data_IF_033227849029
#
_entry.id   IF_033227849029
#
_cell.length_a   1.000
_cell.length_b   1.000
_cell.length_c   1.000
_cell.angle_alpha   90.00
_cell.angle_beta   90.00
_cell.angle_gamma   90.00
#
_symmetry.space_group_name_H-M   'P 1'
#
loop_
_entity.id
_entity.type
_entity.pdbx_description
1 polymer ?
#
# COMPACT_ATOMS: atom_id res chain seq x y z
N UNK A 1 -34.97 21.28 -25.64
CA UNK A 1 -34.81 20.03 -25.65
C UNK A 1 -33.30 19.94 -25.17
N UNK A 2 -33.05 20.55 -27.03
CA UNK A 2 -31.40 20.62 -27.62
C UNK A 2 -30.71 21.89 -26.20
N UNK A 3 -31.36 22.65 -25.79
CA UNK A 3 -30.57 23.77 -24.89
C UNK A 3 -31.05 22.82 -23.37
N UNK A 4 -31.52 22.06 -22.93
CA UNK A 4 -31.76 21.28 -22.05
C UNK A 4 -30.63 20.36 -21.39
N UNK A 5 -29.89 19.56 -22.83
CA UNK A 5 -29.40 18.33 -22.35
C UNK A 5 -27.67 19.44 -22.01
N UNK A 6 -27.37 20.67 -22.59
CA UNK A 6 -25.78 20.97 -22.34
C UNK A 6 -26.00 21.51 -20.92
N UNK A 7 -27.26 21.92 -20.16
CA UNK A 7 -27.06 22.57 -19.09
C UNK A 7 -26.95 21.04 -17.77
N UNK A 8 -27.69 19.68 -18.13
CA UNK A 8 -27.93 19.07 -17.46
C UNK A 8 -26.32 18.73 -17.13
N UNK A 9 -25.47 18.46 -18.39
CA UNK A 9 -23.98 17.94 -18.64
C UNK A 9 -23.28 19.09 -18.15
N UNK A 10 -23.58 20.54 -18.12
CA UNK A 10 -22.99 21.23 -16.90
C UNK A 10 -22.42 20.90 -15.46
N UNK A 11 -24.20 21.08 -15.29
CA UNK A 11 -24.54 20.71 -13.62
C UNK A 11 -24.00 19.62 -13.23
N UNK A 12 -24.08 18.61 -14.17
CA UNK A 12 -23.69 17.26 -13.67
C UNK A 12 -22.19 17.32 -13.22
N UNK A 13 -21.24 17.85 -14.55
CA UNK A 13 -19.70 17.88 -14.12
C UNK A 13 -19.28 19.32 -13.07
N UNK A 14 -20.12 20.26 -12.51
CA UNK A 14 -20.00 21.01 -11.67
C UNK A 14 -20.36 20.61 -10.18
N UNK A 15 -20.91 19.64 -10.29
CA UNK A 15 -21.25 18.81 -9.34
C UNK A 15 -20.27 18.06 -8.98
N UNK A 16 -19.59 17.38 -9.80
CA UNK A 16 -18.13 16.52 -9.61
C UNK A 16 -16.93 17.27 -9.19
N UNK A 17 -16.79 18.78 -9.89
CA UNK A 17 -15.46 19.39 -9.45
C UNK A 17 -16.07 20.12 -8.27
N UNK A 18 -17.26 20.57 -7.84
CA UNK A 18 -17.48 20.82 -6.03
C UNK A 18 -17.15 19.89 -5.37
N UNK A 19 -17.67 18.80 -5.29
CA UNK A 19 -17.48 17.32 -4.66
C UNK A 19 -15.69 17.52 -5.03
N UNK A 20 -15.42 16.72 -5.73
CA UNK A 20 -13.33 16.84 -5.70
C UNK A 20 -13.46 18.16 -4.93
N UNK A 21 -13.72 19.48 -4.93
CA UNK A 21 -12.87 20.14 -4.66
C UNK A 21 -13.09 20.50 -2.90
N UNK A 22 -13.88 19.83 -2.90
CA UNK A 22 -14.72 19.91 -1.12
C UNK A 22 -13.99 18.12 -0.72
N UNK A 23 -13.57 17.30 -1.12
CA UNK A 23 -13.05 16.39 -0.70
C UNK A 23 -11.44 16.06 -1.43
N UNK A 24 -11.23 16.62 -2.17
CA UNK A 24 -9.09 16.69 -2.54
C UNK A 24 -8.48 17.79 -2.02
N UNK A 25 -9.04 19.30 -1.88
CA UNK A 25 -8.20 20.57 -1.89
C UNK A 25 -8.93 20.99 -0.33
N UNK A 26 -9.92 20.72 0.02
CA UNK A 26 -10.19 20.98 2.01
C UNK A 26 -8.77 20.83 2.93
N UNK A 27 -8.77 21.89 3.71
CA UNK A 27 -7.51 21.37 4.60
C UNK A 27 -7.81 21.03 5.86
N UNK A 28 -9.13 20.49 6.01
CA UNK A 28 -9.53 19.61 7.09
C UNK A 28 -8.87 18.01 7.02
N UNK A 29 -8.71 17.49 6.04
CA UNK A 29 -8.67 16.20 5.76
C UNK A 29 -6.80 15.56 6.13
N UNK A 30 -6.79 15.03 6.86
CA UNK A 30 -5.24 14.35 7.55
C UNK A 30 -4.40 14.36 5.94
N UNK A 31 -3.54 14.15 5.86
CA UNK A 31 -2.11 14.43 4.37
C UNK A 31 -1.58 13.39 4.77
N UNK A 32 -2.18 12.35 5.72
CA UNK A 32 -0.82 10.73 5.80
C UNK A 32 -1.24 10.71 3.95
N UNK A 33 0.12 9.60 3.61
CA UNK A 33 -0.06 9.26 2.27
C UNK A 33 -1.31 8.07 2.53
N UNK A 34 -1.80 7.50 3.20
CA UNK A 34 -2.72 6.70 3.30
C UNK A 34 -4.03 7.30 3.19
N UNK A 35 -4.71 8.35 3.73
CA UNK A 35 -5.32 9.51 3.63
C UNK A 35 -5.59 9.59 2.00
N UNK A 36 -4.81 10.18 1.33
CA UNK A 36 -4.15 10.93 -0.03
C UNK A 36 -5.02 9.78 -1.07
N UNK A 37 -4.69 8.24 -1.01
CA UNK A 37 -5.30 6.90 -1.13
C UNK A 37 -6.24 6.50 -1.48
N UNK A 38 -6.94 6.42 -0.12
CA UNK A 38 -8.08 6.55 0.36
C UNK A 38 -8.97 7.56 -0.48
N UNK A 39 -8.78 8.55 -0.05
CA UNK A 39 -9.55 9.65 -0.77
C UNK A 39 -9.37 9.66 -2.68
N UNK A 40 -8.28 9.45 -2.88
CA UNK A 40 -7.97 9.36 -4.48
C UNK A 40 -9.55 8.29 -4.95
N UNK A 41 -9.31 7.25 -4.35
CA UNK A 41 -10.67 6.21 -5.04
C UNK A 41 -12.06 6.66 -4.92
N UNK A 42 -11.92 7.51 -3.91
CA UNK A 42 -13.68 8.45 -4.28
C UNK A 42 -13.86 9.05 -5.21
N UNK A 43 -13.06 9.57 -6.27
CA UNK A 43 -12.84 9.87 -7.35
C UNK A 43 -13.06 9.47 -8.75
N UNK A 44 -13.08 8.07 -8.48
CA UNK A 44 -12.99 6.81 -9.31
C UNK A 44 -14.62 6.35 -9.14
N UNK A 45 -15.02 6.65 -7.94
CA UNK A 45 -16.66 6.18 -7.91
C UNK A 45 -17.61 7.19 -8.42
N UNK A 46 -17.46 8.50 -7.87
CA UNK A 46 -17.73 9.86 -8.63
C UNK A 46 -17.51 10.07 -10.21
N UNK A 47 -16.79 9.29 -10.70
CA UNK A 47 -16.92 9.44 -12.55
C UNK A 47 -17.56 8.07 -12.80
N UNK A 48 -17.61 7.10 -12.25
CA UNK A 48 -18.64 5.61 -12.05
C UNK A 48 -20.06 6.34 -12.16
N UNK A 49 -20.33 7.16 -11.46
CA UNK A 49 -21.38 7.77 -11.53
C UNK A 49 -22.24 8.44 -12.62
N UNK A 50 -21.13 9.36 -12.73
CA UNK A 50 -21.34 10.36 -14.47
C UNK A 50 -21.94 9.49 -15.31
N UNK A 51 -20.65 8.76 -15.41
CA UNK A 51 -20.87 7.54 -16.78
C UNK A 51 -21.71 6.83 -17.19
N UNK A 52 -22.07 6.16 -15.73
CA UNK A 52 -23.42 5.63 -15.40
C UNK A 52 -24.40 6.29 -15.29
N UNK A 53 -24.52 7.60 -15.26
CA UNK A 53 -25.58 8.44 -14.79
C UNK A 53 -25.98 8.53 -16.80
N UNK A 54 -25.17 8.69 -17.66
CA UNK A 54 -25.19 9.05 -19.17
C UNK A 54 -25.47 7.70 -19.90
N UNK A 55 -25.05 6.71 -19.30
CA UNK A 55 -25.55 5.22 -19.45
C UNK A 55 -26.99 4.65 -19.45
N UNK A 56 -27.66 5.65 -17.84
CA UNK A 56 -29.01 5.44 -18.74
C UNK A 56 -29.57 6.17 -19.31
N UNK A 57 -29.30 6.99 -19.48
CA UNK A 57 -29.77 8.43 -20.72
C UNK A 57 -29.68 6.98 -22.14
N UNK A 58 -28.84 6.25 -22.06
CA UNK A 58 -29.00 5.59 -23.36
C UNK A 58 -30.41 4.90 -23.94
N UNK A 59 -30.81 4.74 -25.11
CA UNK A 59 -31.91 4.11 -26.06
C UNK A 59 -31.88 2.76 -25.45
N UNK A 60 -30.78 2.11 -25.77
CA UNK A 60 -30.71 0.77 -25.29
C UNK A 60 -30.90 0.46 -23.78
N UNK A 61 -30.83 1.24 -23.10
CA UNK A 61 -30.96 0.96 -21.77
C UNK A 61 -32.47 1.85 -21.32
N UNK A 62 -32.88 2.82 -21.89
CA UNK A 62 -34.53 3.73 -21.78
C UNK A 62 -35.36 2.64 -22.48
N UNK A 63 -35.24 2.37 -23.49
CA UNK A 63 -36.48 1.46 -24.25
C UNK A 63 -37.16 0.66 -23.62
N UNK A 64 -36.02 -0.13 -23.14
CA UNK A 64 -36.91 -1.57 -22.33
C UNK A 64 -38.01 -0.98 -21.68
N UNK A 65 -37.46 -0.11 -21.08
CA UNK A 65 -38.46 0.45 -19.45
C UNK A 65 -40.08 0.93 -20.38
N UNK A 66 -39.69 1.18 -21.16
CA UNK A 66 -41.04 2.09 -22.43
C UNK A 66 -41.64 0.68 -22.88
N UNK A 67 -41.57 -0.51 -23.14
CA UNK A 67 -41.58 -1.77 -23.49
C UNK A 67 -41.04 -1.54 -25.15
N UNK A 68 -40.13 -0.82 -25.27
CA UNK A 68 -39.72 -0.41 -27.07
C UNK A 68 -38.81 -1.48 -27.39
N UNK A 69 -38.85 -2.16 -28.17
CA UNK A 69 -37.26 -3.30 -28.61
C UNK A 69 -36.89 -2.74 -29.83
N UNK A 70 -35.46 -1.79 -29.84
CA UNK A 70 -35.04 -1.66 -30.95
C UNK A 70 -34.83 -2.34 -32.06
N UNK A 71 -35.10 -3.45 -31.83
CA UNK A 71 -34.27 -4.64 -33.22
C UNK A 71 -35.70 -5.12 -33.77
N UNK A 72 -37.16 -5.34 -33.31
CA UNK A 72 -38.05 -6.12 -33.38
C UNK A 72 -39.51 -5.41 -33.82
N UNK A 73 -39.75 -3.77 -33.08
CA UNK A 73 -41.04 -3.47 -33.85
C UNK A 73 -41.84 -3.93 -32.66
N UNK A 74 -41.77 -4.64 -31.91
CA UNK A 74 -43.01 -5.60 -31.02
C UNK A 74 -43.00 -5.00 -29.90
N UNK A 75 -44.19 -4.71 -29.20
CA UNK A 75 -43.90 -3.84 -27.94
C UNK A 75 -43.97 -5.18 -26.76
N UNK A 76 -43.10 -5.07 -25.94
CA UNK A 76 -42.60 -5.73 -24.61
C UNK A 76 -43.56 -4.75 -23.83
N UNK A 77 -43.92 -6.36 -22.31
CA UNK A 77 -44.29 -5.32 -21.50
C UNK A 77 -43.83 -4.07 -20.83
N UNK A 78 -44.10 -3.34 -20.11
CA UNK A 78 -43.01 -2.49 -19.88
C UNK A 78 -42.52 -2.98 -18.44
N UNK A 79 -41.79 -2.64 -18.40
CA UNK A 79 -40.76 -3.59 -17.37
C UNK A 79 -39.75 -2.30 -16.64
N UNK A 80 -40.94 -1.24 -15.84
CA UNK A 80 -39.81 0.19 -14.79
C UNK A 80 -39.54 -0.21 -13.94
N UNK A 81 -38.85 -1.66 -13.47
CA UNK A 81 -38.80 -1.88 -12.44
C UNK A 81 -37.11 -2.18 -12.01
N UNK A 82 -36.86 -2.48 -13.41
CA UNK A 82 -35.24 -2.28 -14.04
C UNK A 82 -34.51 -1.20 -13.61
N UNK A 83 -35.14 -0.26 -14.39
CA UNK A 83 -35.04 1.16 -14.62
C UNK A 83 -35.36 1.85 -13.44
N UNK A 84 -36.25 1.70 -12.02
CA UNK A 84 -36.12 2.06 -11.21
C UNK A 84 -35.08 1.39 -9.78
N UNK A 85 -34.84 0.24 -10.25
CA UNK A 85 -33.54 -0.47 -9.42
C UNK A 85 -32.02 0.14 -10.05
N UNK A 86 -32.74 0.22 -11.00
CA UNK A 86 -31.22 0.74 -11.61
C UNK A 86 -30.54 2.35 -10.86
N UNK A 87 -31.73 3.26 -10.92
CA UNK A 87 -31.61 4.23 -10.10
C UNK A 87 -31.56 4.55 -9.07
N UNK A 88 -32.04 3.18 -7.85
CA UNK A 88 -31.33 3.05 -6.26
C UNK A 88 -30.28 2.79 -6.50
N UNK A 89 -29.77 1.44 -7.06
CA UNK A 89 -28.70 1.40 -7.35
C UNK A 89 -27.96 1.98 -7.38
N UNK A 90 -27.65 3.15 -8.35
CA UNK A 90 -26.71 4.26 -8.47
C UNK A 90 -26.67 5.09 -7.48
N UNK A 91 -28.05 5.61 -7.08
CA UNK A 91 -27.98 6.64 -5.69
C UNK A 91 -27.42 6.08 -4.53
N UNK A 92 -27.72 5.26 -4.32
CA UNK A 92 -26.73 4.34 -3.14
C UNK A 92 -25.84 3.82 -3.35
N UNK A 93 -24.84 3.45 -4.23
CA UNK A 93 -23.70 3.56 -4.68
C UNK A 93 -22.87 4.65 -4.21
N UNK A 94 -23.57 6.18 -4.99
CA UNK A 94 -22.77 7.35 -4.58
C UNK A 94 -23.31 8.05 -2.99
N UNK A 95 -24.38 7.62 -2.64
CA UNK A 95 -24.27 7.81 -1.44
C UNK A 95 -23.61 7.35 0.13
N UNK A 96 -23.23 5.90 -0.31
CA UNK A 96 -22.35 5.23 0.61
C UNK A 96 -20.56 5.72 0.26
N UNK A 97 -20.57 5.95 -1.01
CA UNK A 97 -19.46 5.99 -1.28
C UNK A 97 -19.21 7.64 -0.66
N UNK A 98 -19.97 8.47 -0.43
CA UNK A 98 -19.59 9.78 -0.17
C UNK A 98 -19.65 9.74 1.49
N UNK A 99 -20.64 8.76 1.97
CA UNK A 99 -20.63 8.57 3.32
C UNK A 99 -19.80 7.98 4.10
N UNK A 100 -19.19 6.91 3.35
CA UNK A 100 -17.65 6.11 3.81
C UNK A 100 -16.63 7.04 4.28
N UNK A 101 -17.09 8.25 3.26
CA UNK A 101 -15.28 8.55 3.35
C UNK A 101 -15.37 9.88 4.44
N UNK A 102 -16.56 10.18 4.67
CA UNK A 102 -17.17 11.09 5.63
C UNK A 102 -16.98 10.38 7.25
N UNK A 103 -17.50 9.44 7.38
CA UNK A 103 -17.30 8.57 8.07
C UNK A 103 -15.74 7.84 8.58
N UNK A 104 -14.92 7.58 7.25
CA UNK A 104 -13.75 7.63 7.38
C UNK A 104 -12.84 8.69 8.36
N UNK A 105 -13.05 9.79 7.60
CA UNK A 105 -12.24 11.13 8.27
C UNK A 105 -12.59 11.24 9.71
N UNK A 106 -14.01 11.51 9.96
CA UNK A 106 -14.85 11.67 11.00
C UNK A 106 -13.97 10.84 12.30
N UNK A 107 -14.35 9.43 12.23
CA UNK A 107 -13.55 8.36 12.68
C UNK A 107 -12.26 8.43 12.92
N UNK A 108 -11.38 8.56 11.84
CA UNK A 108 -9.64 8.73 12.12
C UNK A 108 -9.36 10.33 13.04
N UNK A 109 -10.20 11.12 13.02
CA UNK A 109 -9.62 11.62 13.89
C UNK A 109 -9.93 12.27 15.24
N UNK A 110 -10.96 10.69 15.69
CA UNK A 110 -11.04 10.27 16.76
C UNK A 110 -10.07 9.24 17.33
N UNK A 111 -9.76 8.69 16.28
CA UNK A 111 -8.75 7.21 16.69
C UNK A 111 -7.21 8.05 16.99
N UNK A 112 -7.21 9.28 16.16
CA UNK A 112 -5.87 10.03 16.23
C UNK A 112 -5.41 10.82 17.32
N UNK A 113 -6.82 11.53 18.25
CA UNK A 113 -6.39 12.14 19.41
C UNK A 113 -6.79 11.18 20.69
N UNK A 114 -6.85 9.97 20.41
CA UNK A 114 -6.59 8.84 21.73
C UNK A 114 -5.04 8.11 21.59
N UNK A 115 -4.61 8.17 20.30
CA UNK A 115 -2.84 8.17 20.13
C UNK A 115 -1.73 9.06 20.33
N UNK A 116 -2.77 10.61 20.57
CA UNK A 116 -1.73 11.85 20.90
C UNK A 116 -1.83 11.49 22.48
N UNK A 117 -2.52 11.05 22.82
CA UNK A 117 -2.00 10.75 24.57
C UNK A 117 -0.55 10.40 24.79
N UNK A 118 0.68 9.75 23.60
CA UNK A 118 1.49 9.06 24.19
C UNK A 118 2.93 10.44 23.81
N UNK A 119 2.50 11.00 23.78
CA UNK A 119 3.73 12.33 22.60
C UNK A 119 3.57 12.34 21.25
N UNK A 120 3.71 13.19 20.68
CA UNK A 120 4.28 13.43 19.31
C UNK A 120 5.27 12.72 18.45
N UNK A 121 4.91 11.70 17.54
CA UNK A 121 5.79 11.31 16.98
C UNK A 121 6.26 12.10 15.22
N UNK A 122 6.93 12.29 14.96
CA UNK A 122 8.22 12.60 14.13
C UNK A 122 6.75 12.85 12.38
N UNK A 123 6.61 11.86 12.40
CA UNK A 123 5.38 11.58 11.13
C UNK A 123 4.35 12.43 11.60
N UNK A 124 3.77 12.61 12.52
CA UNK A 124 2.64 13.22 13.39
C UNK A 124 3.16 15.29 13.30
N UNK A 125 4.35 15.52 13.36
CA UNK A 125 4.77 16.86 13.48
C UNK A 125 5.47 17.06 11.33
N UNK A 126 5.47 16.11 10.93
CA UNK A 126 5.27 16.33 9.44
C UNK A 126 4.25 16.53 8.58
N UNK A 127 3.45 15.68 9.22
CA UNK A 127 1.67 15.63 8.60
C UNK A 127 1.43 17.15 9.14
N UNK A 128 1.53 17.57 10.55
CA UNK A 128 0.77 18.85 10.68
C UNK A 128 1.78 20.26 10.45
N UNK A 129 3.26 19.93 9.86
CA UNK A 129 3.88 21.14 8.66
C UNK A 129 3.41 20.92 7.90
N UNK A 130 3.05 20.00 6.80
CA UNK A 130 2.35 19.71 5.46
C UNK A 130 1.12 20.90 5.80
N UNK A 131 0.61 20.28 6.88
CA UNK A 131 -0.86 21.05 7.07
C UNK A 131 -0.65 22.17 7.00
N UNK A 132 0.44 22.87 7.77
CA UNK A 132 0.73 24.56 8.01
C UNK A 132 1.31 24.98 6.67
N UNK A 133 1.80 24.24 6.00
CA UNK A 133 2.36 24.56 4.86
C UNK A 133 1.34 25.32 3.86
N UNK A 134 0.33 24.24 3.42
CA UNK A 134 -0.78 24.24 2.68
C UNK A 134 -1.89 25.70 3.05
N UNK A 135 -1.95 25.87 4.20
CA UNK A 135 -2.70 26.38 4.85
C UNK A 135 -2.26 27.82 4.83
N UNK A 136 -0.77 28.09 3.81
CA UNK A 136 -0.23 29.30 4.35
C UNK A 136 0.09 29.68 5.51
N UNK A 137 0.04 29.03 6.76
CA UNK A 137 0.99 29.44 8.11
C UNK A 137 2.21 29.38 8.42
N UNK A 138 3.03 30.80 8.21
CA UNK A 138 4.20 30.63 7.90
C UNK A 138 4.57 30.37 9.49
N UNK A 139 4.19 30.95 10.45
CA UNK A 139 4.51 30.66 11.82
C UNK A 139 4.15 29.32 12.73
N UNK A 140 3.44 29.04 11.97
CA UNK A 140 3.08 27.37 13.11
C UNK A 140 3.84 26.38 11.74
N UNK A 141 4.17 26.77 10.63
CA UNK A 141 5.29 25.52 9.95
C UNK A 141 6.30 26.09 10.89
N UNK A 142 7.50 27.43 10.80
CA UNK A 142 8.80 27.76 11.44
C UNK A 142 8.95 26.58 12.90
N UNK A 143 7.41 26.76 14.05
CA UNK A 143 7.35 26.11 14.83
C UNK A 143 7.55 24.41 14.90
N UNK A 144 6.66 24.24 13.63
CA UNK A 144 6.80 22.36 13.86
C UNK A 144 8.28 22.09 12.64
N UNK A 145 8.50 22.89 12.48
CA UNK A 145 10.07 22.52 11.78
C UNK A 145 11.15 22.30 13.21
N UNK A 146 11.12 23.21 13.99
CA UNK A 146 11.89 23.02 14.97
C UNK A 146 11.67 22.18 15.48
N UNK A 147 10.24 21.35 15.78
CA UNK A 147 10.04 20.58 16.61
C UNK A 147 10.46 18.92 16.27
N UNK A 148 9.84 19.06 14.33
CA UNK A 148 10.69 18.33 13.76
C UNK A 148 12.02 17.41 14.09
N UNK A 149 12.92 18.24 13.75
CA UNK A 149 14.36 18.47 13.70
C UNK A 149 14.63 18.18 15.17
N UNK A 150 14.09 18.20 16.07
CA UNK A 150 14.02 18.20 17.92
C UNK A 150 13.48 16.01 18.23
N UNK A 151 12.47 15.87 17.36
CA UNK A 151 12.14 14.45 17.49
C UNK A 151 13.18 13.96 16.49
N UNK A 152 13.23 14.11 15.41
CA UNK A 152 14.02 13.91 14.31
C UNK A 152 15.85 13.11 15.07
N UNK A 153 16.29 14.14 16.01
CA UNK A 153 17.78 14.35 16.60
C UNK A 153 16.89 13.08 17.65
N UNK A 154 16.24 13.44 18.25
CA UNK A 154 16.34 12.09 19.36
C UNK A 154 15.65 10.87 19.12
N UNK A 155 14.63 10.71 17.86
CA UNK A 155 14.80 9.28 17.09
C UNK A 155 16.36 8.94 17.11
N UNK A 156 17.01 9.49 16.15
CA UNK A 156 18.91 9.24 16.06
C UNK A 156 19.65 9.01 17.34
N UNK A 157 19.16 9.37 18.44
CA UNK A 157 20.12 9.40 19.39
C UNK A 157 19.44 8.05 20.52
N UNK A 158 17.97 7.60 20.15
CA UNK A 158 17.42 6.50 20.46
C UNK A 158 17.72 5.38 19.61
N UNK A 159 17.71 5.50 18.75
CA UNK A 159 18.14 4.74 17.35
C UNK A 159 20.06 3.76 17.32
N UNK A 160 20.59 4.52 18.35
CA UNK A 160 21.67 4.18 18.68
C UNK A 160 21.72 3.60 19.82
N UNK A 161 20.75 3.46 20.64
CA UNK A 161 20.61 3.01 22.00
C UNK A 161 19.64 1.85 22.50
N UNK A 162 18.81 1.86 21.43
CA UNK A 162 17.95 0.47 21.16
C UNK A 162 18.51 -0.32 20.66
N UNK A 163 19.76 -1.12 20.96
CA UNK A 163 20.59 -2.62 20.45
C UNK A 163 19.31 -3.54 20.93
N UNK A 164 18.30 -3.58 20.57
CA UNK A 164 17.26 -4.49 20.40
C UNK A 164 17.64 -5.63 19.62
N UNK A 165 18.23 -6.93 19.96
CA UNK A 165 18.64 -7.32 18.86
C UNK A 165 18.46 -8.47 18.37
N UNK A 166 18.85 -8.76 17.33
CA UNK A 166 17.91 -9.28 15.42
C UNK A 166 17.88 -10.78 15.88
N UNK A 167 16.45 -11.70 16.17
CA UNK A 167 16.59 -12.56 15.86
C UNK A 167 17.15 -13.10 14.76
N UNK A 168 18.29 -14.20 15.30
CA UNK A 168 18.72 -15.17 14.39
C UNK A 168 18.92 -16.12 13.90
N UNK A 169 19.26 -17.00 12.81
CA UNK A 169 19.03 -18.44 12.60
C UNK A 169 20.81 -18.88 12.27
N UNK A 170 21.43 -19.15 13.46
CA UNK A 170 22.83 -19.42 12.95
C UNK A 170 23.10 -20.93 12.66
N UNK A 171 23.48 -20.50 11.45
CA UNK A 171 23.72 -22.32 10.39
C UNK A 171 25.08 -22.15 10.25
N UNK A 172 25.89 -23.44 10.81
CA UNK A 172 27.60 -23.78 10.57
C UNK A 172 27.42 -24.05 9.03
N UNK A 173 28.52 -23.25 8.09
CA UNK A 173 28.75 -23.28 6.70
C UNK A 173 29.96 -22.98 6.86
N UNK A 174 30.38 -24.76 6.69
CA UNK A 174 31.15 -25.03 5.27
C UNK A 174 30.02 -26.27 4.77
N UNK A 175 30.03 -25.82 3.33
CA UNK A 175 29.03 -27.53 2.55
C UNK A 175 30.41 -28.44 2.84
N UNK A 176 31.57 -28.12 2.89
CA UNK A 176 32.72 -28.86 2.71
C UNK A 176 33.23 -29.85 4.41
N UNK A 177 32.69 -29.26 4.44
CA UNK A 177 33.26 -29.60 6.73
C UNK A 177 32.53 -31.28 6.46
N UNK A 178 33.67 -32.41 6.68
CA UNK A 178 33.46 -33.59 6.96
C UNK A 178 32.40 -33.57 8.60
N UNK A 179 31.57 -34.65 8.93
CA UNK A 179 30.92 -35.16 10.01
C UNK A 179 32.35 -35.01 11.16
N UNK A 180 33.06 -35.45 10.55
CA UNK A 180 34.57 -35.66 11.37
C UNK A 180 35.33 -34.71 11.87
N UNK A 181 34.65 -33.77 11.27
CA UNK A 181 35.63 -31.83 11.60
C UNK A 181 34.27 -31.32 12.41
N UNK A 182 33.46 -31.73 12.67
CA UNK A 182 32.63 -30.67 13.51
C UNK A 182 32.45 -31.81 14.90
N UNK A 183 33.02 -32.63 15.18
CA UNK A 183 32.90 -33.73 16.41
C UNK A 183 33.86 -33.29 16.97
N UNK A 184 35.41 -32.96 16.46
CA UNK A 184 36.45 -32.69 16.56
C UNK A 184 36.58 -31.34 17.27
N UNK A 185 35.82 -30.27 16.99
CA UNK A 185 36.07 -29.16 17.44
C UNK A 185 35.40 -28.99 18.36
N UNK A 186 34.96 -28.47 19.55
CA UNK A 186 34.01 -28.45 20.83
C UNK A 186 33.71 -26.85 20.44
N UNK A 187 33.86 -26.16 19.91
CA UNK A 187 34.37 -24.98 19.77
C UNK A 187 33.56 -24.34 17.92
N UNK A 188 33.32 -25.74 17.44
CA UNK A 188 32.37 -25.31 15.90
C UNK A 188 31.04 -24.85 16.65
N UNK A 189 30.60 -24.09 15.74
CA UNK A 189 29.27 -22.74 15.74
C UNK A 189 27.95 -24.20 15.39
N UNK A 190 27.18 -24.45 16.83
CA UNK A 190 25.95 -25.84 16.68
C UNK A 190 25.19 -25.03 15.23
N UNK A 191 25.19 -25.82 14.61
CA UNK A 191 24.19 -25.48 13.59
C UNK A 191 22.93 -25.60 13.76
N UNK A 192 21.69 -24.82 13.50
CA UNK A 192 20.52 -24.90 13.11
C UNK A 192 19.93 -23.86 14.07
N UNK A 193 20.70 -23.52 15.29
CA UNK A 193 20.19 -22.72 16.45
C UNK A 193 19.81 -21.09 16.23
N UNK A 194 18.49 -21.11 17.29
CA UNK A 194 18.18 -19.81 17.49
C UNK A 194 17.97 -19.11 18.20
N UNK A 195 18.69 -17.92 18.20
CA UNK A 195 19.53 -16.31 19.28
C UNK A 195 19.24 -15.54 18.62
N UNK A 196 19.30 -14.42 19.85
CA UNK A 196 19.31 -13.02 19.52
C UNK A 196 20.59 -12.44 19.55
N UNK A 197 20.68 -11.57 18.19
CA UNK A 197 22.24 -11.08 17.72
C UNK A 197 22.27 -9.91 18.35
N UNK A 198 23.01 -9.49 19.01
CA UNK A 198 23.46 -8.20 19.40
C UNK A 198 24.45 -7.78 18.76
N UNK A 199 25.00 -6.81 17.61
CA UNK A 199 26.19 -6.77 16.93
C UNK A 199 27.08 -5.80 18.26
N UNK A 200 28.41 -6.59 18.42
CA UNK A 200 29.24 -6.41 19.14
C UNK A 200 30.51 -5.41 18.83
N UNK A 201 30.70 -5.95 16.96
CA UNK A 201 31.65 -4.91 16.05
C UNK A 201 31.09 -5.18 14.73
N UNK A 202 31.54 -4.27 13.82
CA UNK A 202 31.16 -4.46 12.65
C UNK A 202 31.64 -5.98 11.88
N UNK A 203 30.61 -6.46 11.47
CA UNK A 203 30.78 -8.11 11.50
C UNK A 203 31.03 -9.41 11.94
N UNK A 204 30.97 -9.03 13.12
CA UNK A 204 30.71 -9.53 14.98
C UNK A 204 29.36 -9.80 15.43
N UNK A 205 28.92 -10.50 15.96
CA UNK A 205 27.61 -10.65 16.53
C UNK A 205 27.77 -11.55 17.71
N UNK A 206 27.33 -10.62 18.80
CA UNK A 206 27.01 -11.90 19.67
C UNK A 206 25.92 -12.59 19.44
N UNK A 207 25.70 -13.87 19.64
CA UNK A 207 24.44 -14.23 19.41
C UNK A 207 24.08 -15.07 21.08
N UNK A 208 22.76 -14.59 21.38
CA UNK A 208 22.29 -15.17 22.55
C UNK A 208 21.44 -16.15 22.25
N UNK A 209 21.53 -17.24 22.49
CA UNK A 209 20.65 -18.83 22.05
C UNK A 209 19.59 -19.59 22.92
N UNK A 210 18.34 -19.57 22.35
CA UNK A 210 17.63 -19.84 22.70
C UNK A 210 16.86 -21.11 23.48
N UNK A 211 17.35 -21.75 23.15
CA UNK A 211 17.47 -23.01 23.08
C UNK A 211 17.92 -23.91 24.79
N UNK A 212 18.54 -23.22 25.29
CA UNK A 212 19.06 -23.06 26.95
C UNK A 212 20.07 -24.22 26.69
N UNK A 213 21.02 -24.07 25.56
CA UNK A 213 22.20 -25.07 25.48
C UNK A 213 23.20 -24.40 25.60
N UNK A 214 24.82 -25.03 26.08
CA UNK A 214 26.08 -24.44 25.86
C UNK A 214 26.63 -24.22 25.06
N UNK A 215 27.22 -23.70 24.70
CA UNK A 215 27.30 -21.90 25.28
C UNK A 215 25.68 -21.34 24.71
N UNK A 216 25.79 -20.54 25.94
CA UNK A 216 24.38 -19.81 25.61
C UNK A 216 24.38 -18.45 25.03
N UNK A 217 25.45 -17.86 25.36
CA UNK A 217 26.20 -16.61 24.18
C UNK A 217 27.25 -17.07 23.63
N UNK A 218 27.58 -16.53 22.17
CA UNK A 218 28.47 -16.74 21.33
C UNK A 218 28.62 -15.81 20.33
N UNK A 219 30.25 -14.82 20.11
CA UNK A 219 30.59 -14.54 19.33
C UNK A 219 30.08 -14.95 18.16
N UNK A 220 29.99 -14.40 16.92
CA UNK A 220 30.00 -15.09 15.74
C UNK A 220 30.58 -14.11 14.65
N UNK A 221 31.33 -14.65 13.79
CA UNK A 221 31.55 -13.60 12.64
C UNK A 221 30.47 -13.85 11.77
N UNK A 222 30.15 -12.90 10.91
CA UNK A 222 28.98 -13.09 9.68
C UNK A 222 29.77 -13.32 8.40
N UNK A 223 29.97 -14.68 8.05
CA UNK A 223 30.21 -15.27 6.58
C UNK A 223 29.50 -14.96 5.70
N UNK A 224 27.59 -14.94 6.06
CA UNK A 224 26.64 -14.88 5.43
C UNK A 224 25.13 -14.14 5.75
N UNK A 225 24.41 -13.37 5.07
CA UNK A 225 23.58 -13.00 5.48
C UNK A 225 22.31 -13.79 4.53
N UNK A 226 21.51 -14.79 5.21
CA UNK A 226 20.49 -15.09 4.39
C UNK A 226 19.21 -14.37 5.15
N UNK A 227 18.19 -13.70 3.77
CA UNK A 227 17.12 -13.45 4.96
C UNK A 227 16.35 -14.29 5.52
N UNK A 228 15.49 -14.07 6.76
CA UNK A 228 14.77 -15.61 7.23
C UNK A 228 14.06 -16.50 6.64
N UNK A 229 14.20 -17.35 5.91
CA UNK A 229 13.57 -18.06 5.04
C UNK A 229 12.40 -18.79 6.06
N UNK A 230 11.88 -18.74 7.30
CA UNK A 230 10.84 -18.65 7.78
C UNK A 230 9.42 -19.21 7.37
N UNK A 231 9.45 -18.68 6.52
CA UNK A 231 8.16 -18.66 5.77
C UNK A 231 8.44 -20.17 4.67
N UNK A 232 9.02 -21.28 5.06
CA UNK A 232 9.07 -22.40 4.05
C UNK A 232 8.04 -23.77 5.09
N UNK A 233 8.20 -23.41 6.16
CA UNK A 233 7.66 -24.41 6.80
C UNK A 233 5.71 -24.05 6.78
N UNK A 234 5.27 -24.19 6.17
CA UNK A 234 3.77 -24.47 5.90
C UNK A 234 3.35 -24.84 4.00
N UNK A 235 2.41 -26.59 4.93
CA UNK A 235 2.20 -27.54 3.47
C UNK A 235 1.75 -27.47 2.02
N UNK A 236 2.03 -26.25 1.46
CA UNK A 236 2.15 -25.99 -0.03
C UNK A 236 3.63 -25.54 -0.71
N UNK A 237 4.64 -25.66 0.19
CA UNK A 237 5.90 -25.66 -0.42
C UNK A 237 6.32 -24.24 -0.99
N UNK A 238 7.58 -24.28 -1.87
CA UNK A 238 8.50 -22.66 -1.81
C UNK A 238 7.38 -22.05 -2.64
N UNK A 239 6.92 -20.89 -3.39
CA UNK A 239 5.90 -20.55 -3.57
C UNK A 239 4.38 -20.41 -3.41
N UNK A 240 3.98 -21.27 -2.25
CA UNK A 240 2.43 -21.36 -1.72
C UNK A 240 1.84 -19.67 -1.53
N UNK A 241 0.78 -20.42 -1.60
CA UNK A 241 0.27 -18.18 -1.10
C UNK A 241 -0.07 -17.68 0.24
N UNK A 242 0.31 -17.05 0.38
CA UNK A 242 0.59 -16.52 2.37
C UNK A 242 0.18 -15.57 2.63
N UNK A 243 -0.61 -14.85 3.22
CA UNK A 243 -0.78 -13.63 4.35
C UNK A 243 -2.38 -13.19 3.97
N UNK A 244 -3.24 -14.51 2.58
CA UNK A 244 -4.46 -14.10 2.47
C UNK A 244 -5.29 -14.98 3.70
N UNK A 245 -6.28 -14.54 3.96
CA UNK A 245 -7.40 -14.84 5.41
C UNK A 245 -6.63 -15.06 6.40
N UNK A 246 -5.57 -14.12 6.82
CA UNK A 246 -5.06 -14.09 8.20
C UNK A 246 -6.03 -12.90 8.75
N UNK A 247 -6.87 -12.83 9.10
CA UNK A 247 -7.96 -12.37 10.13
C UNK A 247 -7.32 -11.55 10.94
N UNK A 248 -6.39 -12.27 11.68
CA UNK A 248 -5.35 -11.67 12.84
C UNK A 248 -4.61 -10.76 12.20
N UNK A 249 -4.12 -10.15 11.12
CA UNK A 249 -3.84 -9.41 10.56
C UNK A 249 -4.53 -7.70 10.27
N UNK A 250 -5.95 -7.52 10.26
CA UNK A 250 -6.78 -6.62 11.17
C UNK A 250 -6.40 -5.99 12.64
N UNK A 251 -5.91 -6.96 13.43
CA UNK A 251 -6.01 -7.18 14.63
C UNK A 251 -4.47 -6.74 15.20
N UNK A 252 -3.57 -6.89 14.09
CA UNK A 252 -2.19 -6.30 14.86
C UNK A 252 -1.50 -5.17 14.35
N UNK A 253 -0.49 -4.63 15.25
CA UNK A 253 -0.12 -2.74 15.38
C UNK A 253 -0.93 -2.39 15.85
N UNK A 254 -0.62 -0.77 15.82
CA UNK A 254 -1.05 0.83 16.10
C UNK A 254 -2.81 0.67 16.10
N UNK A 255 -3.66 1.39 16.90
CA UNK A 255 -4.87 1.54 17.08
C UNK A 255 -4.83 2.24 15.19
N UNK A 256 -4.51 3.48 15.05
CA UNK A 256 -4.63 3.94 13.95
C UNK A 256 -4.10 2.55 12.58
N UNK A 257 -3.19 2.25 12.69
CA UNK A 257 -3.12 1.36 11.47
C UNK A 257 -3.87 -0.11 11.60
N UNK A 258 -4.49 -0.70 12.81
CA UNK A 258 -5.68 -1.81 12.92
C UNK A 258 -7.04 -1.03 11.80
N UNK A 259 -7.47 0.54 12.40
CA UNK A 259 -7.95 0.86 11.50
C UNK A 259 -8.24 1.20 10.20
N UNK A 260 -7.31 2.00 10.01
CA UNK A 260 -6.90 1.87 8.34
C UNK A 260 -7.24 0.66 7.76
N UNK A 261 -6.51 -0.71 8.21
CA UNK A 261 -6.54 -1.94 7.53
C UNK A 261 -7.89 -2.07 7.60
N UNK A 262 -8.69 -2.13 8.95
CA UNK A 262 -10.61 -2.37 8.57
C UNK A 262 -11.05 -1.47 7.89
N UNK A 263 -10.91 0.07 7.74
CA UNK A 263 -11.38 1.12 6.83
C UNK A 263 -11.16 0.67 5.26
N UNK A 264 -9.91 0.01 5.32
CA UNK A 264 -9.72 -0.42 3.63
C UNK A 264 -10.74 -1.66 2.86
N UNK A 265 -10.80 -2.72 3.99
CA UNK A 265 -11.56 -3.96 3.94
C UNK A 265 -12.55 -3.59 3.78
N UNK A 266 -13.36 -2.56 4.12
CA UNK A 266 -14.89 -2.33 4.27
C UNK A 266 -14.88 -1.66 3.23
N UNK A 267 -13.95 -0.22 2.79
CA UNK A 267 -14.00 0.17 1.84
C UNK A 267 -14.36 -0.54 0.27
N UNK A 268 -13.78 -1.80 0.08
CA UNK A 268 -13.35 -2.75 -0.70
C UNK A 268 -14.86 -3.33 -0.96
N UNK A 269 -14.97 -3.95 0.26
CA UNK A 269 -16.45 -4.40 0.31
C UNK A 269 -17.42 -3.65 0.21
N UNK A 270 -18.15 -2.50 0.31
CA UNK A 270 -18.32 -1.31 -0.13
C UNK A 270 -18.41 -1.23 -1.89
N UNK A 271 -17.41 -0.89 -2.17
CA UNK A 271 -17.09 -1.19 -3.62
C UNK A 271 -17.59 -2.15 -4.49
N UNK A 272 -17.28 -3.29 -3.88
CA UNK A 272 -17.72 -4.47 -4.28
C UNK A 272 -18.64 -4.94 -4.68
N UNK A 273 -19.46 -4.70 -3.68
CA UNK A 273 -21.23 -5.18 -3.44
C UNK A 273 -21.46 -3.91 -3.63
N UNK A 274 -21.76 -2.74 -3.59
CA UNK A 274 -22.41 -1.43 -4.18
C UNK A 274 -22.52 -0.81 -5.55
N UNK A 275 -20.88 -1.30 -5.63
CA UNK A 275 -20.39 -0.63 -7.05
C UNK A 275 -20.36 -1.40 -8.75
N UNK A 276 -19.27 -2.33 -7.86
CA UNK A 276 -18.70 -3.19 -8.76
C UNK A 276 -19.19 -4.30 -9.42
N UNK A 277 -20.02 -5.35 -8.20
CA UNK A 277 -20.60 -6.14 -8.71
C UNK A 277 -22.67 -5.88 -9.06
N UNK A 278 -23.04 -4.79 -9.05
CA UNK A 278 -24.26 -4.35 -9.42
C UNK A 278 -24.08 -3.77 -10.94
N UNK A 279 -22.99 -3.09 -11.44
CA UNK A 279 -22.70 -2.44 -12.40
C UNK A 279 -22.24 -3.34 -13.66
N UNK A 280 -21.48 -4.31 -12.87
CA UNK A 280 -21.23 -5.43 -13.56
C UNK A 280 -22.01 -6.29 -14.47
N UNK A 281 -23.16 -6.84 -13.28
CA UNK A 281 -24.15 -7.51 -13.82
C UNK A 281 -25.10 -6.82 -14.39
N UNK A 282 -25.56 -5.80 -14.36
CA UNK A 282 -25.91 -4.57 -15.06
C UNK A 282 -25.75 -4.35 -16.96
N UNK A 283 -24.08 -4.01 -16.96
CA UNK A 283 -23.24 -4.18 -18.15
C UNK A 283 -23.43 -5.49 -19.07
N UNK A 284 -22.94 -6.51 -18.00
CA UNK A 284 -22.72 -8.14 -18.32
C UNK A 284 -24.49 -8.14 -19.36
N UNK A 285 -25.55 -8.07 -18.75
CA UNK A 285 -26.98 -8.00 -18.96
C UNK A 285 -26.93 -7.27 -20.29
N UNK A 286 -26.96 -5.85 -20.33
CA UNK A 286 -27.40 -4.88 -21.43
C UNK A 286 -26.21 -4.85 -22.34
N UNK A 287 -24.82 -4.93 -22.44
CA UNK A 287 -24.07 -4.75 -23.33
C UNK A 287 -23.26 -6.26 -23.98
N UNK A 288 -22.86 -7.01 -23.17
CA UNK A 288 -22.69 -8.68 -23.28
C UNK A 288 -23.98 -9.00 -24.21
N UNK A 289 -25.06 -10.18 -23.29
CA UNK A 289 -25.84 -10.62 -23.72
C UNK A 289 -27.05 -9.77 -25.04
N UNK A 290 -27.16 -8.38 -24.52
CA UNK A 290 -27.89 -7.68 -25.48
C UNK A 290 -27.35 -7.38 -26.85
N UNK A 291 -25.68 -6.47 -26.79
CA UNK A 291 -24.95 -6.01 -28.02
C UNK A 291 -24.22 -6.91 -28.29
N UNK A 292 -23.68 -7.77 -27.22
CA UNK A 292 -22.84 -9.17 -27.70
C UNK A 292 -20.89 -8.28 -28.38
N UNK A 293 -21.21 -7.23 -27.24
CA UNK A 293 -19.85 -6.58 -27.40
C UNK A 293 -19.47 -6.51 -25.57
N UNK A 294 -17.72 -6.39 -25.80
CA UNK A 294 -17.13 -6.18 -23.99
C UNK A 294 -16.79 -5.01 -24.25
N UNK A 295 -17.51 -3.97 -23.73
CA UNK A 295 -17.07 -2.70 -23.78
C UNK A 295 -15.43 -2.44 -22.28
N UNK A 296 -15.09 -1.31 -22.88
CA UNK A 296 -14.00 -0.58 -21.48
C UNK A 296 -14.56 -1.20 -20.37
N UNK A 297 -15.93 -0.23 -20.07
CA UNK A 297 -16.42 -0.12 -18.54
C UNK A 297 -16.53 -1.51 -18.33
N UNK A 298 -17.21 -2.30 -18.68
CA UNK A 298 -17.29 -3.88 -18.17
C UNK A 298 -15.99 -4.68 -17.82
N UNK A 299 -15.26 -4.17 -18.69
CA UNK A 299 -13.42 -5.03 -18.52
C UNK A 299 -13.24 -4.19 -17.27
N UNK A 300 -13.51 -2.56 -16.84
CA UNK A 300 -13.40 -1.64 -15.89
C UNK A 300 -13.80 -2.73 -14.49
N UNK A 301 -15.32 -2.37 -14.29
CA UNK A 301 -16.12 -3.44 -13.54
C UNK A 301 -15.53 -4.88 -12.87
N UNK A 302 -14.93 -5.53 -13.95
CA UNK A 302 -14.77 -6.97 -13.82
C UNK A 302 -13.08 -6.92 -12.84
N UNK A 303 -12.39 -6.05 -13.56
CA UNK A 303 -10.80 -5.56 -12.96
C UNK A 303 -11.16 -5.25 -11.40
N UNK A 304 -11.95 -4.47 -11.53
CA UNK A 304 -12.44 -3.62 -10.00
C UNK A 304 -13.07 -4.44 -8.79
N UNK A 305 -13.51 -5.29 -9.61
CA UNK A 305 -14.34 -6.24 -8.16
C UNK A 305 -13.39 -7.52 -7.93
N UNK A 306 -12.54 -7.78 -8.84
CA UNK A 306 -11.25 -8.56 -9.03
C UNK A 306 -10.35 -8.15 -8.20
N UNK A 307 -9.61 -6.58 -7.79
CA UNK A 307 -9.01 -6.28 -6.75
C UNK A 307 -9.89 -6.46 -5.75
N UNK A 308 -11.09 -5.87 -5.08
CA UNK A 308 -11.78 -5.68 -4.43
C UNK A 308 -11.88 -7.09 -3.63
N UNK A 309 -12.05 -8.02 -4.52
CA UNK A 309 -11.76 -9.45 -3.57
C UNK A 309 -10.90 -10.28 -3.36
N UNK A 310 -9.90 -9.53 -4.03
CA UNK A 310 -8.37 -9.26 -3.59
C UNK A 310 -8.01 -8.66 -2.28
N UNK A 311 -8.23 -7.64 -2.35
CA UNK A 311 -8.13 -6.75 -0.65
C UNK A 311 -9.02 -7.47 0.12
N UNK A 312 -10.39 -7.50 -0.01
CA UNK A 312 -11.12 -8.20 1.49
C UNK A 312 -10.87 -9.63 1.92
N UNK A 313 -10.10 -10.85 0.66
CA UNK A 313 -9.22 -11.77 0.70
C UNK A 313 -7.91 -12.04 1.35
N UNK A 314 -7.38 -10.99 1.29
CA UNK A 314 -5.97 -10.55 2.11
C UNK A 314 -6.25 -9.96 3.66
N UNK A 315 -7.82 -9.67 3.64
CA UNK A 315 -7.74 -8.73 5.16
C UNK A 315 -7.11 -7.76 5.13
N UNK A 316 -6.89 -7.13 4.01
CA UNK A 316 -5.97 -5.31 3.56
C UNK A 316 -4.43 -6.10 3.97
N UNK A 317 -3.99 -6.57 3.93
CA UNK A 317 -2.63 -7.05 4.00
C UNK A 317 -1.98 -7.45 2.48
N UNK A 318 -1.97 -6.04 1.95
CA UNK A 318 -0.79 -6.16 0.86
C UNK A 318 0.59 -6.69 0.83
N UNK A 319 0.86 -6.81 1.54
CA UNK A 319 2.66 -8.24 1.97
C UNK A 319 1.59 -9.28 1.26
N UNK A 320 0.57 -10.01 0.68
CA UNK A 320 0.04 -11.15 0.87
C UNK A 320 0.81 -11.61 -1.17
N UNK A 321 1.28 -12.96 -0.43
CA UNK A 321 2.10 -13.28 -1.61
C UNK A 321 0.81 -14.34 -2.55
N UNK A 322 1.01 -14.67 -3.27
CA UNK A 322 0.35 -16.30 -4.63
C UNK A 322 1.64 -16.08 -5.43
N UNK A 323 2.04 -17.57 -5.85
CA UNK A 323 3.13 -18.07 -6.48
C UNK A 323 4.38 -17.25 -6.80
N UNK A 324 4.59 -16.78 -5.39
CA UNK A 324 5.93 -15.76 -5.25
C UNK A 324 6.00 -14.42 -5.45
N UNK A 325 4.30 -13.93 -6.31
CA UNK A 325 4.76 -13.04 -6.18
C UNK A 325 3.50 -12.02 -5.77
N UNK A 326 3.54 -10.82 -5.74
CA UNK A 326 2.33 -9.74 -4.63
C UNK A 326 1.45 -9.59 -5.49
N UNK A 327 0.25 -9.84 -6.06
CA UNK A 327 -0.67 -9.50 -6.47
C UNK A 327 -1.17 -7.84 -6.29
N UNK A 328 -1.66 -7.70 -5.37
CA UNK A 328 -1.86 -6.89 -4.38
C UNK A 328 -1.06 -5.29 -4.58
N UNK A 329 -0.01 -5.73 -4.17
CA UNK A 329 0.95 -4.86 -4.37
C UNK A 329 1.03 -4.20 -5.90
N UNK A 330 1.32 -5.34 -6.95
CA UNK A 330 1.27 -4.98 -8.34
C UNK A 330 0.27 -4.18 -8.83
N UNK A 331 -1.12 -4.39 -8.55
CA UNK A 331 -2.32 -4.29 -9.13
C UNK A 331 -2.19 -2.85 -8.07
N UNK A 332 -1.65 -2.29 -7.04
CA UNK A 332 -2.15 -0.97 -6.25
C UNK A 332 -0.99 -0.23 -6.85
N UNK A 333 0.34 -0.78 -7.02
CA UNK A 333 1.43 -0.18 -7.78
C UNK A 333 0.64 0.82 -9.39
N UNK A 334 -0.08 -0.23 -9.83
CA UNK A 334 -0.75 -0.13 -11.64
C UNK A 334 -1.99 1.18 -11.38
N UNK A 335 -3.07 0.79 -10.38
CA UNK A 335 -3.76 1.81 -9.66
C UNK A 335 -3.34 3.37 -9.62
N UNK A 336 -2.34 3.44 -8.55
CA UNK A 336 -2.36 4.37 -7.73
C UNK A 336 -0.79 5.09 -8.63
N UNK A 337 -0.35 4.34 -9.68
CA UNK A 337 0.49 4.90 -10.34
C UNK A 337 1.98 4.75 -9.56
N UNK A 338 2.62 5.08 -10.50
CA UNK A 338 3.84 5.44 -10.48
C UNK A 338 4.26 7.17 -9.26
N UNK A 339 4.98 7.29 -8.92
CA UNK A 339 5.27 8.57 -7.99
C UNK A 339 4.62 9.88 -8.80
N UNK A 340 4.38 10.92 -8.23
CA UNK A 340 3.70 12.31 -8.93
C UNK A 340 4.10 12.85 -9.88
N UNK A 341 3.96 12.54 -11.30
CA UNK A 341 4.78 13.18 -12.31
C UNK A 341 4.11 12.95 -13.53
N UNK A 342 3.32 11.87 -13.24
CA UNK A 342 3.39 11.27 -15.10
C UNK A 342 2.00 10.47 -15.35
N UNK A 343 0.96 10.99 -14.80
CA UNK A 343 -0.30 9.58 -14.50
C UNK A 343 -1.57 10.85 -14.61
N UNK A 344 -2.19 11.12 -15.83
CA UNK A 344 -3.15 10.99 -16.06
C UNK A 344 -4.21 9.50 -16.18
N UNK A 345 -5.82 10.43 -16.32
CA UNK A 345 -6.24 8.90 -16.39
C UNK A 345 -6.14 7.59 -16.67
N UNK A 346 -5.81 6.78 -16.95
CA UNK A 346 -5.59 5.16 -17.26
C UNK A 346 -5.93 5.37 -18.38
N UNK A 347 -6.08 5.65 -19.52
CA UNK A 347 -6.52 5.71 -20.77
C UNK A 347 -5.12 5.46 -21.67
N UNK A 348 -4.98 7.02 -20.97
CA UNK A 348 -3.21 7.59 -21.51
C UNK A 348 -2.26 6.80 -21.20
N UNK A 349 -2.44 6.21 -19.83
CA UNK A 349 -1.20 5.79 -19.48
C UNK A 349 -1.32 4.24 -19.84
N UNK A 350 -2.20 3.63 -19.89
CA UNK A 350 -1.80 2.03 -21.05
C UNK A 350 -1.10 2.42 -22.50
N UNK A 351 -1.40 3.41 -23.04
CA UNK A 351 -1.04 3.81 -24.41
C UNK A 351 0.79 4.20 -24.53
N UNK A 352 1.68 4.52 -22.85
CA UNK A 352 2.49 5.24 -22.90
C UNK A 352 3.33 4.15 -22.65
N UNK A 353 2.88 3.40 -20.93
CA UNK A 353 3.14 2.20 -20.68
C UNK A 353 3.73 1.31 -21.58
N UNK A 354 3.09 1.08 -23.07
CA UNK A 354 3.55 0.41 -24.04
C UNK A 354 4.55 1.10 -24.76
N UNK A 355 4.22 2.23 -24.59
CA UNK A 355 5.51 3.52 -25.47
C UNK A 355 6.78 3.70 -24.97
N UNK A 356 7.13 3.50 -23.83
CA UNK A 356 8.42 4.37 -23.30
C UNK A 356 8.89 3.30 -22.38
N UNK A 357 10.04 2.62 -23.26
CA UNK A 357 10.39 1.10 -22.17
C UNK A 357 12.13 2.53 -21.90
N UNK A 358 12.41 3.42 -22.69
CA UNK A 358 13.66 4.24 -22.16
C UNK A 358 13.63 4.93 -21.24
N UNK A 359 12.49 5.43 -20.33
CA UNK A 359 11.92 6.32 -19.40
C UNK A 359 12.22 5.10 -18.30
N UNK A 360 11.60 3.97 -18.39
CA UNK A 360 12.36 2.56 -17.79
C UNK A 360 13.93 1.96 -17.36
N UNK A 361 14.20 2.05 -18.09
CA UNK A 361 15.72 1.46 -18.19
C UNK A 361 16.51 2.72 -17.67
N UNK A 362 16.19 4.27 -17.75
CA UNK A 362 16.46 5.45 -17.43
C UNK A 362 16.26 5.31 -15.91
N UNK A 363 15.39 5.09 -14.86
CA UNK A 363 15.10 4.85 -13.95
C UNK A 363 15.38 4.09 -13.13
N UNK A 364 15.59 2.32 -14.05
CA UNK A 364 16.57 1.09 -13.26
C UNK A 364 17.40 2.07 -12.99
N UNK A 365 18.38 2.55 -13.68
CA UNK A 365 19.98 2.88 -13.74
C UNK A 365 20.22 3.94 -12.52
N UNK A 366 18.95 5.08 -12.51
CA UNK A 366 18.91 6.15 -11.30
C UNK A 366 18.90 5.12 -10.08
N UNK A 367 17.97 4.03 -9.96
CA UNK A 367 17.77 3.59 -8.49
C UNK A 367 19.41 2.65 -8.27
N UNK A 368 19.38 2.14 -9.13
CA UNK A 368 20.75 1.62 -9.16
C UNK A 368 22.08 2.25 -8.39
N UNK A 369 22.16 3.42 -8.96
CA UNK A 369 22.86 4.30 -9.19
C UNK A 369 22.67 4.70 -7.46
N UNK A 370 21.38 5.10 -6.74
CA UNK A 370 20.98 5.24 -5.85
C UNK A 370 21.54 4.20 -4.59
N UNK A 371 20.89 2.68 -4.99
CA UNK A 371 21.81 1.63 -4.55
C UNK A 371 23.40 1.80 -4.24
N UNK A 372 23.81 2.01 -4.87
CA UNK A 372 25.65 1.85 -5.27
C UNK A 372 25.98 2.97 -4.07
N UNK A 373 25.56 4.32 -4.48
CA UNK A 373 25.85 5.48 -3.29
C UNK A 373 25.65 4.88 -2.14
N UNK A 374 24.73 4.29 -1.85
CA UNK A 374 23.83 3.64 -0.47
C UNK A 374 25.33 2.82 0.29
N UNK A 375 25.64 1.85 -0.81
CA UNK A 375 26.58 1.14 -0.78
C UNK A 375 27.94 1.52 -0.64
N UNK A 376 28.52 2.60 -0.98
CA UNK A 376 29.43 3.28 -1.14
C UNK A 376 29.69 4.03 0.26
N UNK A 377 28.51 4.59 0.22
CA UNK A 377 28.44 5.24 2.05
C UNK A 377 28.79 4.34 3.03
N UNK A 378 28.21 3.29 3.35
CA UNK A 378 28.51 2.08 4.19
C UNK A 378 29.85 1.68 4.14
N UNK A 379 30.10 1.53 2.73
CA UNK A 379 32.08 1.22 2.68
C UNK A 379 32.55 2.23 3.06
N UNK A 380 32.45 3.28 2.73
CA UNK A 380 33.14 4.55 3.58
C UNK A 380 33.53 4.64 4.69
N UNK A 381 31.90 4.52 5.19
CA UNK A 381 31.87 4.50 7.35
C UNK A 381 32.80 3.30 7.81
N UNK A 382 32.65 2.15 6.97
CA UNK A 382 33.72 1.43 7.61
C UNK A 382 35.13 1.36 7.10
N UNK A 383 36.02 2.25 6.03
CA UNK A 383 37.17 2.12 6.01
C UNK A 383 37.35 3.42 6.93
N UNK A 384 36.88 4.67 7.43
CA UNK A 384 36.82 5.53 8.00
C UNK A 384 37.12 5.28 9.45
N UNK A 385 36.32 4.17 9.84
CA UNK A 385 35.84 3.17 10.86
C UNK A 385 37.41 2.42 11.67
N UNK A 386 37.66 2.08 10.50
CA UNK A 386 38.82 0.85 10.65
C UNK A 386 40.10 1.46 10.61
N UNK A 387 40.00 2.94 9.73
CA UNK A 387 41.43 4.06 9.78
C UNK A 387 41.69 4.60 10.84
N UNK A 388 40.60 5.14 11.69
CA UNK A 388 40.77 5.45 13.03
C UNK A 388 41.01 4.49 14.38
N UNK A 389 40.84 2.92 14.23
CA UNK A 389 41.27 2.20 15.12
C UNK A 389 42.82 1.61 14.86
N UNK A 390 43.26 1.79 13.45
CA UNK A 390 44.24 1.78 13.38
C UNK A 390 45.74 2.86 13.90
N UNK A 391 44.79 4.03 13.57
CA UNK A 391 45.52 5.17 14.11
C UNK A 391 45.58 4.93 15.28
N UNK A 392 44.78 4.66 16.06
CA UNK A 392 44.47 4.69 17.96
C UNK A 392 45.34 3.09 17.98
N UNK A 393 45.24 2.22 17.61
CA UNK A 393 46.56 1.21 17.78
C UNK A 393 47.68 1.63 17.36
N UNK A 394 48.38 2.79 16.37
CA UNK A 394 49.34 3.33 16.16
C UNK A 394 50.20 4.24 17.05
N UNK A 395 49.33 5.16 17.74
CA UNK A 395 48.94 6.18 18.78
C UNK A 395 49.56 5.46 20.33
N UNK A 396 48.77 4.02 20.31
CA UNK A 396 49.47 3.58 21.79
C UNK A 396 50.66 2.48 21.26
N UNK A 397 51.03 2.54 20.23
CA UNK A 397 52.16 1.52 20.01
C UNK A 397 53.91 2.85 20.42
N UNK A 398 53.27 3.82 19.83
CA UNK A 398 54.16 5.50 20.05
C UNK A 398 54.10 5.73 21.45
N UNK A 399 53.03 5.70 22.44
CA UNK A 399 53.17 5.84 23.84
C UNK A 399 53.78 4.51 24.75
N UNK A 400 54.09 3.48 23.83
CA UNK A 400 54.91 2.28 24.86
C UNK A 400 56.43 2.08 24.29
#
# INVERSE_FOLDING_TARGET
RELVKPLGDALSWASVAAVAFVWKDVPFVPVAPSDTVFMNTLWLDVLDFVVFFGFLEDPHATYPAFGIRLDTARIQPKDHKLLGLLWFLLIFAYVTALLSRGLYAALRLSANSKVRAGGRTLADVACDLLRSVRLLDETRARMLVGEAVRLQSENYLDAESEEDGTPVLVDALAPSASWADVRANPYAPPRGRRGWAEMVRPGEYDVEFSDGRRPWRLVLPVDRLEPSFQERLRWFGPGSCWGWGDAGHLARGTPLERFDRAAKVMDAARALLCLELPFLAVRWTLELQARGHCSFWLLKNLVCAAIDVMIIAACGNEGAKCLASRPLRWVSNLVNGTPPGQIGPWVEGLHRVAADPAARAQRSRYRQDVERLSQHKAWLTLECEKAEEEAAALGSEEAL
#
